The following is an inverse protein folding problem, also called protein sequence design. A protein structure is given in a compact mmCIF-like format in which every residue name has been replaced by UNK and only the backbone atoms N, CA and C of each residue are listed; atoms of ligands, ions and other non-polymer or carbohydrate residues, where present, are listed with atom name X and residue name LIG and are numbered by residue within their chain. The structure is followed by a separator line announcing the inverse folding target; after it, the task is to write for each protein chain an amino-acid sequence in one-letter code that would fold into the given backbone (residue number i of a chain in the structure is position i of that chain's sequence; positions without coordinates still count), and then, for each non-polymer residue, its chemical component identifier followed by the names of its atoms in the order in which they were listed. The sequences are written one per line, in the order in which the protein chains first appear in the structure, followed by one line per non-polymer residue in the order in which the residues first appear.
data_IF_987551351177
#
_entry.id   IF_987551351177
#
_cell.length_a   1.000
_cell.length_b   1.000
_cell.length_c   1.000
_cell.angle_alpha   90.00
_cell.angle_beta   90.00
_cell.angle_gamma   90.00
#
_symmetry.space_group_name_H-M   'P 1'
#
loop_
_entity.id
_entity.type
_entity.pdbx_description
1 polymer ?
#
# COMPACT_ATOMS: atom_id res chain seq x y z
N UNK A 1 40.94 3.18 -40.21
CA UNK A 1 40.51 3.19 -38.72
C UNK A 1 39.63 3.48 -38.40
N UNK A 2 37.93 3.01 -37.81
CA UNK A 2 37.11 3.00 -37.26
C UNK A 2 36.92 4.02 -36.23
N UNK A 3 36.91 5.44 -36.59
CA UNK A 3 36.65 6.68 -34.72
C UNK A 3 35.03 6.06 -35.15
N UNK A 4 34.73 5.66 -33.88
CA UNK A 4 33.28 5.10 -32.86
C UNK A 4 33.28 6.64 -32.07
N UNK A 5 32.29 7.17 -32.65
CA UNK A 5 31.38 8.52 -32.45
C UNK A 5 29.91 7.88 -30.99
N UNK A 6 30.49 8.13 -29.88
CA UNK A 6 29.58 7.75 -28.83
C UNK A 6 28.46 9.04 -28.96
N UNK A 7 27.33 8.76 -29.68
CA UNK A 7 25.95 9.67 -29.92
C UNK A 7 25.41 9.69 -27.95
N UNK A 8 25.70 10.90 -27.27
CA UNK A 8 24.71 11.49 -26.17
C UNK A 8 23.62 11.31 -26.50
N UNK A 9 22.60 10.85 -25.92
CA UNK A 9 21.15 11.09 -26.03
C UNK A 9 20.88 11.89 -24.96
N UNK A 10 20.82 13.21 -25.27
CA UNK A 10 20.53 14.60 -24.66
C UNK A 10 19.51 14.25 -24.16
N UNK A 11 19.46 13.82 -22.73
CA UNK A 11 18.55 13.94 -21.26
C UNK A 11 17.56 15.15 -21.37
N UNK A 12 16.66 15.60 -21.91
CA UNK A 12 15.92 16.91 -21.12
C UNK A 12 15.76 16.76 -20.18
N UNK A 13 15.73 17.41 -19.21
CA UNK A 13 16.02 17.33 -17.53
C UNK A 13 14.23 18.02 -17.29
N UNK A 14 13.14 16.56 -17.61
CA UNK A 14 12.40 16.47 -16.70
C UNK A 14 12.53 15.66 -15.40
N UNK A 15 12.42 16.30 -14.24
CA UNK A 15 13.21 15.24 -13.19
C UNK A 15 12.48 14.65 -12.30
N UNK A 16 13.47 13.59 -12.51
CA UNK A 16 12.86 12.15 -11.68
C UNK A 16 13.55 10.64 -12.48
N UNK A 17 13.96 9.93 -11.93
CA UNK A 17 14.57 8.48 -12.47
C UNK A 17 13.51 7.81 -12.52
N UNK A 18 12.90 7.00 -13.70
CA UNK A 18 11.97 6.42 -13.92
C UNK A 18 11.26 5.03 -13.14
N UNK A 19 10.68 5.45 -12.30
CA UNK A 19 10.46 3.89 -10.67
C UNK A 19 10.68 2.92 -11.51
N UNK A 20 10.76 2.05 -10.99
CA UNK A 20 10.82 0.43 -11.17
C UNK A 20 9.39 0.09 -11.07
N UNK A 21 9.09 -0.91 -12.20
CA UNK A 21 7.94 -1.41 -12.21
C UNK A 21 7.29 -2.36 -10.68
N UNK A 22 8.51 -3.34 -10.21
CA UNK A 22 8.68 -3.56 -8.91
C UNK A 22 8.93 -2.80 -8.11
N UNK A 23 8.77 -1.03 -7.60
CA UNK A 23 8.63 -0.62 -7.17
C UNK A 23 7.18 -0.09 -6.51
N UNK A 24 6.78 -0.06 -5.28
CA UNK A 24 5.28 0.36 -5.26
C UNK A 24 5.48 0.98 -3.29
N UNK A 25 4.60 2.10 -3.66
CA UNK A 25 4.54 3.10 -2.49
C UNK A 25 3.04 1.70 -1.80
N UNK A 26 3.27 1.38 -0.19
CA UNK A 26 2.34 0.70 0.30
C UNK A 26 2.05 1.85 1.15
N UNK A 27 0.19 2.21 1.10
CA UNK A 27 0.20 3.63 2.83
C UNK A 27 -0.56 2.09 3.71
N UNK A 28 -0.51 2.88 5.07
CA UNK A 28 -0.29 1.72 5.80
C UNK A 28 -1.22 2.66 6.93
N UNK A 29 -2.45 2.12 7.52
CA UNK A 29 -3.29 3.05 8.68
C UNK A 29 -3.31 3.00 9.17
N UNK A 30 -3.76 3.42 10.63
CA UNK A 30 -3.12 3.63 11.97
C UNK A 30 -4.07 3.00 13.09
N UNK A 31 -4.49 3.90 14.28
CA UNK A 31 -4.60 3.00 15.14
C UNK A 31 -6.36 2.75 14.95
N UNK A 32 -7.13 2.10 15.69
CA UNK A 32 -8.68 1.70 15.25
C UNK A 32 -9.06 2.18 13.85
N UNK A 33 -8.40 2.29 12.94
CA UNK A 33 -8.81 2.39 11.67
C UNK A 33 -9.29 1.01 10.84
N UNK A 34 -10.43 0.90 9.90
CA UNK A 34 -10.93 0.24 8.84
C UNK A 34 -10.67 0.46 7.90
N UNK A 35 -9.56 -0.06 7.07
CA UNK A 35 -9.52 0.08 5.58
C UNK A 35 -8.98 -1.29 4.99
N UNK A 36 -10.20 -0.73 3.53
CA UNK A 36 -10.06 -2.00 2.22
C UNK A 36 -8.58 -2.19 1.81
N UNK A 37 -8.07 -3.22 1.62
CA UNK A 37 -7.11 -3.36 0.52
C UNK A 37 -7.57 -2.92 -1.31
N UNK A 38 -6.84 -2.15 -1.44
CA UNK A 38 -6.87 -1.88 -2.95
C UNK A 38 -5.58 -2.07 -3.84
N UNK A 39 -5.25 -1.78 -4.90
CA UNK A 39 -4.17 -1.80 -5.94
C UNK A 39 -4.48 -0.54 -6.93
N UNK A 40 -3.59 -0.40 -7.40
CA UNK A 40 -3.52 0.57 -8.88
C UNK A 40 -4.40 0.60 -9.33
N UNK A 41 -5.31 -0.60 -9.93
CA UNK A 41 -6.38 -0.29 -10.72
C UNK A 41 -7.30 -0.66 -9.80
N UNK A 42 -7.96 -1.20 -8.77
CA UNK A 42 -8.84 -1.97 -8.18
C UNK A 42 -8.77 -1.18 -6.78
N UNK A 43 -10.20 -0.85 -6.39
CA UNK A 43 -10.71 0.23 -5.32
C UNK A 43 -12.07 -0.50 -4.99
N UNK A 44 -12.45 0.18 -3.72
CA UNK A 44 -14.47 -0.31 -3.75
C UNK A 44 -15.32 0.61 -4.30
N UNK A 45 -16.20 -0.25 -4.43
CA UNK A 45 -16.94 0.69 -5.96
C UNK A 45 -18.05 2.24 -4.85
N UNK A 46 -18.60 1.94 -3.76
CA UNK A 46 -19.16 2.65 -3.01
C UNK A 46 -18.24 3.12 -2.12
N UNK A 47 -18.70 4.61 -1.23
CA UNK A 47 -18.02 5.10 -0.14
C UNK A 47 -16.62 5.86 -0.80
N UNK A 48 -16.09 5.75 0.11
CA UNK A 48 -14.30 5.86 0.20
C UNK A 48 -13.50 4.94 -0.97
N UNK A 49 -13.07 4.82 -1.88
CA UNK A 49 -12.06 4.10 -2.65
C UNK A 49 -11.95 3.19 -1.76
N UNK A 50 -10.60 3.66 -0.88
CA UNK A 50 -9.80 3.02 0.49
C UNK A 50 -10.07 3.12 1.79
N UNK A 51 -11.67 3.52 1.86
CA UNK A 51 -11.76 4.00 2.99
C UNK A 51 -11.29 5.41 3.84
N UNK A 52 -11.25 5.85 5.40
CA UNK A 52 -11.07 7.15 5.76
C UNK A 52 -9.91 7.65 5.78
N UNK A 53 -8.91 6.65 6.06
CA UNK A 53 -7.12 7.25 6.25
C UNK A 53 -6.35 7.37 4.51
N UNK A 54 -7.35 6.64 4.26
CA UNK A 54 -5.95 6.13 2.62
C UNK A 54 -6.75 6.67 1.46
N UNK A 55 -8.11 6.81 1.51
CA UNK A 55 -8.48 7.04 -0.26
C UNK A 55 -7.89 8.68 -0.52
N UNK A 56 -7.86 9.93 0.25
CA UNK A 56 -7.01 11.04 -0.32
C UNK A 56 -5.57 10.85 -0.52
N UNK A 57 -4.71 10.11 0.22
CA UNK A 57 -3.26 9.64 0.27
C UNK A 57 -3.17 8.62 -1.34
N UNK A 58 -4.06 7.91 -1.58
CA UNK A 58 -4.28 6.54 -2.77
C UNK A 58 -3.96 7.51 -4.03
N UNK A 59 -5.22 8.59 -3.89
CA UNK A 59 -5.94 9.11 -5.40
C UNK A 59 -4.43 10.31 -5.57
N UNK A 60 -3.97 10.70 -4.71
CA UNK A 60 -2.47 11.72 -4.79
C UNK A 60 -1.92 11.03 -5.69
N UNK A 61 -1.46 9.93 -4.49
CA UNK A 61 0.21 9.38 -5.18
C UNK A 61 -0.18 8.79 -6.48
N UNK A 62 -1.49 7.80 -6.78
CA UNK A 62 -1.67 7.73 -8.43
C UNK A 62 -1.92 8.86 -9.21
N UNK A 63 -2.14 10.04 -8.64
CA UNK A 63 -2.16 10.83 -9.89
C UNK A 63 -0.47 11.17 -10.17
N UNK A 64 0.29 11.52 -8.91
CA UNK A 64 1.59 11.51 -9.61
C UNK A 64 2.37 10.46 -10.46
N UNK A 65 1.57 9.14 -10.65
CA UNK A 65 2.27 8.15 -11.30
C UNK A 65 2.90 7.02 -10.42
N UNK A 66 2.17 6.72 -9.09
CA UNK A 66 3.42 5.89 -8.30
C UNK A 66 1.98 4.75 -8.62
N UNK A 67 2.97 3.35 -8.51
CA UNK A 67 2.26 2.12 -8.40
C UNK A 67 1.53 2.32 -6.86
N UNK A 68 0.53 2.09 -6.19
CA UNK A 68 0.23 2.63 -4.72
C UNK A 68 -0.78 1.43 -4.93
N UNK A 69 -0.49 0.16 -3.89
CA UNK A 69 -1.70 0.13 -2.62
C UNK A 69 -1.84 0.31 -0.96
N UNK A 70 -3.03 -0.32 -0.54
CA UNK A 70 -3.27 -0.40 0.64
C UNK A 70 -3.22 -1.44 1.33
N UNK A 71 -2.52 -1.33 2.98
CA UNK A 71 -2.83 -2.40 3.15
C UNK A 71 -3.83 -2.67 4.45
N UNK A 72 -4.75 -3.70 3.92
CA UNK A 72 -5.81 -4.22 4.54
C UNK A 72 -5.76 -3.79 6.32
N UNK A 73 -6.48 -3.22 6.60
CA UNK A 73 -6.83 -2.77 8.46
C UNK A 73 -7.79 -3.01 8.64
N UNK A 74 -8.34 -3.61 9.85
CA UNK A 74 -9.15 -3.87 10.49
C UNK A 74 -9.56 -3.32 11.92
N UNK A 75 -10.58 -3.15 12.83
CA UNK A 75 -10.27 -2.70 14.09
C UNK A 75 -11.03 -3.90 14.85
N UNK A 76 -9.82 -4.76 15.09
CA UNK A 76 -10.16 -6.25 15.72
C UNK A 76 -9.40 -7.14 14.86
N UNK A 77 -9.97 -8.39 15.39
CA UNK A 77 -9.28 -10.07 14.50
C UNK A 77 -10.72 -9.40 13.25
N UNK A 78 -9.72 -10.25 12.77
CA UNK A 78 -10.79 -10.94 11.13
C UNK A 78 -10.67 -10.52 9.60
N UNK A 79 -11.12 -10.44 8.63
CA UNK A 79 -10.82 -9.48 6.99
C UNK A 79 -11.62 -8.26 7.41
N UNK A 80 -11.23 -7.69 6.78
CA UNK A 80 -11.55 -5.92 6.41
C UNK A 80 -13.27 -6.59 5.93
N UNK A 81 -14.16 -5.52 6.38
CA UNK A 81 -15.65 -6.20 6.16
C UNK A 81 -16.06 -4.08 5.55
N UNK A 82 -17.03 -4.23 4.83
CA UNK A 82 -17.91 -2.63 4.59
C UNK A 82 -18.09 -1.85 5.89
N UNK A 83 -18.03 -1.10 5.62
CA UNK A 83 -18.15 0.15 6.41
C UNK A 83 -19.32 1.46 6.21
N UNK A 84 -20.15 1.03 7.10
CA UNK A 84 -21.16 2.10 6.79
C UNK A 84 -20.81 3.73 7.72
N UNK A 85 -21.33 4.35 7.73
CA UNK A 85 -21.14 5.89 8.97
C UNK A 85 -19.55 6.39 8.36
N UNK A 86 -18.93 6.90 9.13
CA UNK A 86 -17.78 7.58 9.20
C UNK A 86 -16.61 6.92 8.02
N UNK A 87 -16.27 7.38 7.22
CA UNK A 87 -15.61 6.30 6.71
C UNK A 87 -15.98 5.08 5.41
N UNK A 88 -17.05 5.40 5.39
CA UNK A 88 -18.01 4.62 4.86
C UNK A 88 -17.25 3.94 3.40
N UNK A 89 -17.21 2.62 3.12
CA UNK A 89 -16.92 1.84 1.63
C UNK A 89 -17.59 0.92 1.47
N UNK A 90 -17.26 0.33 0.19
CA UNK A 90 -17.99 -0.98 0.37
C UNK A 90 -18.13 -1.63 -0.74
N UNK A 91 -18.32 -2.57 -1.30
CA UNK A 91 -18.50 -3.52 -3.03
C UNK A 91 -16.80 -3.43 -3.41
N UNK A 92 -15.59 -3.96 -2.45
CA UNK A 92 -14.53 -4.24 -2.71
C UNK A 92 -13.90 -4.86 -3.28
N UNK A 93 -13.60 -5.26 -4.48
CA UNK A 93 -13.26 -6.19 -5.55
C UNK A 93 -12.47 -7.39 -4.79
N UNK A 94 -11.64 -7.20 -3.90
CA UNK A 94 -10.61 -8.16 -3.24
C UNK A 94 -10.64 -8.11 -1.67
N UNK A 95 -10.73 -8.69 -0.88
CA UNK A 95 -10.67 -8.96 0.47
C UNK A 95 -9.98 -10.09 0.90
N UNK A 96 -8.67 -9.64 1.00
CA UNK A 96 -7.52 -10.26 1.45
C UNK A 96 -8.00 -11.43 2.84
N UNK A 97 -7.48 -12.70 2.84
CA UNK A 97 -7.44 -12.95 4.28
C UNK A 97 -6.89 -12.70 5.67
N UNK A 98 -7.33 -12.73 6.86
CA UNK A 98 -7.49 -11.87 8.18
C UNK A 98 -6.02 -12.00 9.00
N UNK A 99 -5.34 -13.33 7.92
CA UNK A 99 -3.60 -13.10 8.19
C UNK A 99 -2.78 -12.44 7.61
N UNK A 100 -3.16 -11.40 6.66
CA UNK A 100 -2.91 -10.40 6.14
C UNK A 100 -3.82 -8.57 6.38
N UNK A 101 -4.34 -9.00 7.61
CA UNK A 101 -5.33 -8.11 7.72
C UNK A 101 -4.65 -7.50 8.89
N UNK A 102 -4.07 -6.03 8.85
CA UNK A 102 -3.46 -5.39 10.53
C UNK A 102 -4.59 -5.56 11.10
N UNK A 103 -4.93 -5.70 12.60
CA UNK A 103 -5.15 -5.62 13.35
C UNK A 103 -4.98 -4.50 13.99
N UNK A 104 -5.95 -3.04 13.64
CA UNK A 104 -5.61 -1.46 14.07
C UNK A 104 -5.58 -1.34 15.29
N UNK A 105 -6.62 -2.37 16.58
CA UNK A 105 -6.66 -1.75 17.93
C UNK A 105 -5.55 -3.21 18.49
N UNK A 106 -4.97 -4.26 18.19
CA UNK A 106 -3.94 -5.35 18.52
C UNK A 106 -3.15 -4.61 18.67
N UNK A 107 -2.03 -6.02 19.12
CA UNK A 107 -0.70 -5.54 19.64
C UNK A 107 0.17 -4.98 18.30
N UNK A 108 1.14 -4.29 18.72
CA UNK A 108 1.92 -3.81 17.37
C UNK A 108 2.71 -4.77 16.62
N UNK A 109 3.33 -5.86 17.70
CA UNK A 109 4.25 -7.03 16.52
C UNK A 109 3.35 -7.58 16.19
N UNK A 110 1.93 -8.06 16.45
CA UNK A 110 0.75 -8.99 15.78
C UNK A 110 0.55 -7.64 14.63
N UNK A 111 0.06 -7.59 14.44
CA UNK A 111 -0.42 -5.86 13.56
C UNK A 111 1.16 -5.61 12.26
N UNK A 112 2.18 -5.92 12.80
CA UNK A 112 3.55 -6.30 11.80
C UNK A 112 3.87 -7.18 11.33
N UNK A 113 3.63 -8.79 11.67
CA UNK A 113 2.99 -9.60 11.54
C UNK A 113 2.34 -10.04 10.63
N UNK A 114 1.37 -9.29 10.42
CA UNK A 114 0.13 -9.93 9.40
C UNK A 114 0.48 -8.76 8.12
N UNK A 115 0.99 -7.32 8.61
CA UNK A 115 1.41 -6.40 7.68
C UNK A 115 2.64 -7.15 6.96
N UNK A 116 3.23 -7.97 7.34
CA UNK A 116 4.71 -8.68 7.15
C UNK A 116 4.54 -9.81 5.81
N UNK A 117 3.41 -10.45 6.27
CA UNK A 117 2.45 -11.60 5.67
C UNK A 117 1.79 -10.94 4.20
N UNK A 118 1.54 -9.57 4.52
CA UNK A 118 0.68 -8.76 3.49
C UNK A 118 1.89 -8.72 2.13
N UNK A 119 2.93 -8.02 2.81
CA UNK A 119 4.13 -7.60 1.66
C UNK A 119 5.02 -8.32 1.05
N UNK A 120 4.70 -9.81 1.89
CA UNK A 120 5.25 -10.89 1.25
C UNK A 120 4.29 -11.59 0.13
N UNK A 121 3.09 -11.62 0.25
CA UNK A 121 2.03 -11.18 -0.38
C UNK A 121 2.19 -11.01 -2.21
N UNK A 122 2.47 -8.84 -2.16
CA UNK A 122 2.89 -8.27 -2.73
C UNK A 122 4.39 -8.72 -3.53
N UNK A 123 4.86 -9.31 -2.65
CA UNK A 123 6.28 -9.62 -3.03
C UNK A 123 5.71 -10.81 -4.44
N UNK A 124 5.10 -12.15 -3.65
CA UNK A 124 5.33 -12.83 -4.46
C UNK A 124 3.62 -12.91 -5.40
N UNK A 125 2.96 -12.50 -5.45
CA UNK A 125 1.68 -12.09 -6.50
C UNK A 125 1.75 -10.85 -7.09
N UNK A 126 2.44 -10.23 -6.76
CA UNK A 126 2.63 -8.84 -7.63
C UNK A 126 3.96 -8.68 -8.08
N UNK A 127 4.79 -9.15 -7.54
CA UNK A 127 6.49 -9.06 -7.89
C UNK A 127 7.12 -7.77 -7.76
N UNK A 128 6.38 -7.33 -6.64
CA UNK A 128 7.70 -6.13 -5.53
C UNK A 128 8.30 -6.30 -4.55
N UNK A 129 9.68 -5.62 -5.26
CA UNK A 129 10.72 -6.04 -4.84
C UNK A 129 10.93 -4.50 -3.76
N UNK A 130 10.37 -3.50 -3.96
CA UNK A 130 11.11 -2.74 -3.51
C UNK A 130 9.59 -1.64 -2.98
N UNK A 131 9.52 -1.33 -1.39
CA UNK A 131 8.11 -0.99 -1.17
C UNK A 131 9.10 0.33 -0.40
N UNK A 132 8.11 1.44 -0.63
CA UNK A 132 7.90 2.40 0.65
C UNK A 132 6.63 3.04 0.97
N UNK A 133 6.90 3.22 2.31
CA UNK A 133 5.84 3.57 2.99
C UNK A 133 5.06 4.77 3.42
N UNK A 134 4.02 4.70 3.38
CA UNK A 134 3.50 5.86 3.77
C UNK A 134 1.99 5.92 4.95
N UNK A 135 2.58 5.90 6.40
CA UNK A 135 2.37 5.57 7.34
C UNK A 135 1.38 6.01 8.26
N UNK A 136 0.62 6.21 8.77
CA UNK A 136 -0.33 7.48 9.14
C UNK A 136 -0.62 6.99 10.93
N UNK A 137 0.16 7.60 11.45
CA UNK A 137 -0.25 7.14 12.91
C UNK A 137 0.66 5.42 13.63
N UNK A 138 0.00 5.05 14.43
CA UNK A 138 0.38 4.08 14.86
C UNK A 138 0.86 2.81 13.51
N UNK A 139 0.51 3.18 12.20
CA UNK A 139 1.09 2.89 10.96
C UNK A 139 2.06 2.62 10.68
N UNK A 140 2.87 3.93 11.14
CA UNK A 140 4.33 3.45 11.19
C UNK A 140 4.89 2.76 12.36
N UNK A 141 4.22 2.23 13.19
CA UNK A 141 4.94 1.50 14.21
C UNK A 141 4.79 0.26 13.32
N UNK A 142 3.45 -0.25 13.22
CA UNK A 142 2.88 -1.81 12.17
C UNK A 142 3.96 -1.86 11.48
N UNK A 143 4.50 -0.41 10.43
CA UNK A 143 5.62 -0.67 9.61
C UNK A 143 7.01 -1.25 10.06
N UNK A 144 7.43 -0.53 11.22
CA UNK A 144 8.58 -0.74 11.69
C UNK A 144 8.47 -1.98 12.61
N UNK A 145 7.46 -2.82 13.22
CA UNK A 145 7.07 -4.34 13.09
C UNK A 145 7.81 -5.42 12.10
N UNK A 146 6.69 -5.01 11.54
CA UNK A 146 7.15 -5.76 9.90
C UNK A 146 7.93 -5.51 9.61
N UNK A 147 8.74 -4.74 9.11
CA UNK A 147 10.57 -4.88 9.01
C UNK A 147 11.35 -5.50 9.70
N UNK A 148 11.02 -6.12 10.80
CA UNK A 148 12.00 -6.60 11.57
C UNK A 148 11.51 -8.52 11.43
N UNK A 149 10.87 -8.58 10.93
CA UNK A 149 10.25 -9.94 10.86
C UNK A 149 10.30 -10.25 9.59
N UNK A 150 10.35 -9.52 8.78
CA UNK A 150 11.08 -9.49 7.37
C UNK A 150 12.18 -10.16 6.79
#
# INVERSE_FOLDING_TARGET
MTVTMLAGCGGNSDGGEKRSASQAVVIVSGGDATSPYTSKDEACATGLAAGNTDTALREFLLKQGYTVFTSPAMAGRGQVVDQTGFGSFGVCPVTLPENMTVNSTGSIDTAGEHLARFLNWLHTEKGITEVDFVAHSMGGLYSRAAIRVL
#
